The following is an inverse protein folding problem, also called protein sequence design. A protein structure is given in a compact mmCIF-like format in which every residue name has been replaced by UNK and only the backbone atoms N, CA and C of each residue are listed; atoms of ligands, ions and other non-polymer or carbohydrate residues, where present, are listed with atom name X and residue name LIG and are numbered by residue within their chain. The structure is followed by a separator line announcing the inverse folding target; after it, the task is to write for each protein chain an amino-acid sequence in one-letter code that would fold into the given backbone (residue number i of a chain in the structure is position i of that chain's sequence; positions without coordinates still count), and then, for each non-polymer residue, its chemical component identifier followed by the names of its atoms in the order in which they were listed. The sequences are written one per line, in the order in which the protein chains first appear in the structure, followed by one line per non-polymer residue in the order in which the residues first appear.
data_IF_994038682093
#
_entry.id   IF_994038682093
#
_cell.length_a   1.000
_cell.length_b   1.000
_cell.length_c   1.000
_cell.angle_alpha   90.00
_cell.angle_beta   90.00
_cell.angle_gamma   90.00
#
_symmetry.space_group_name_H-M   'P 1'
#
loop_
_entity.id
_entity.type
_entity.pdbx_description
1 polymer ?
#
# COMPACT_ATOMS: atom_id res chain seq x y z
N UNK A 1 24.80 -4.69 1.25
CA UNK A 1 24.83 -3.48 2.79
C UNK A 1 23.42 -2.85 3.08
N UNK A 2 23.20 -2.85 4.37
CA UNK A 2 22.09 -2.82 4.81
C UNK A 2 21.66 -1.31 4.63
N UNK A 3 20.60 -0.58 5.19
CA UNK A 3 20.28 1.00 5.38
C UNK A 3 21.29 1.40 6.70
N UNK A 4 20.80 0.36 7.45
CA UNK A 4 21.47 0.66 8.99
C UNK A 4 22.87 0.54 9.16
N UNK A 5 23.55 0.48 8.12
CA UNK A 5 25.41 -0.10 7.84
C UNK A 5 25.82 1.28 7.44
N UNK A 6 24.90 1.73 6.70
CA UNK A 6 25.02 3.44 5.58
C UNK A 6 24.60 4.45 6.62
N UNK A 7 23.42 4.65 7.74
CA UNK A 7 23.66 5.40 8.33
C UNK A 7 24.63 5.30 9.49
N UNK A 8 25.32 4.27 9.93
CA UNK A 8 26.25 3.98 11.25
C UNK A 8 27.97 4.49 9.85
N UNK A 9 28.18 4.19 9.04
CA UNK A 9 29.17 4.69 8.09
C UNK A 9 28.82 6.40 8.16
N UNK A 10 27.73 6.83 7.88
CA UNK A 10 27.82 8.48 7.54
C UNK A 10 28.22 9.08 9.46
N UNK A 11 27.69 8.51 10.22
CA UNK A 11 27.54 9.01 11.82
C UNK A 11 28.81 8.92 12.10
N UNK A 12 30.22 8.17 11.64
CA UNK A 12 31.27 7.69 11.65
C UNK A 12 32.09 8.85 11.49
N UNK A 13 31.71 9.13 9.87
CA UNK A 13 32.69 9.89 8.86
C UNK A 13 32.33 11.09 9.61
N UNK A 14 30.85 11.89 9.84
CA UNK A 14 30.67 12.67 10.55
C UNK A 14 31.04 13.29 12.14
N UNK A 15 31.36 12.34 13.07
CA UNK A 15 32.41 12.47 14.30
C UNK A 15 33.72 12.40 13.91
N UNK A 16 33.72 11.88 13.06
CA UNK A 16 36.00 12.08 12.53
C UNK A 16 35.62 13.83 11.80
N UNK A 17 34.90 13.96 10.81
CA UNK A 17 35.15 15.39 10.47
C UNK A 17 34.77 16.10 12.03
N UNK A 18 34.10 16.32 12.58
CA UNK A 18 33.71 17.42 14.14
C UNK A 18 35.50 17.24 14.87
N UNK A 19 35.95 16.27 14.81
CA UNK A 19 37.00 16.33 15.76
C UNK A 19 38.36 16.80 14.83
N UNK A 20 38.17 16.83 13.65
CA UNK A 20 39.61 17.38 12.36
C UNK A 20 39.08 18.69 12.71
N UNK A 21 38.02 19.82 12.78
CA UNK A 21 38.16 20.67 12.83
C UNK A 21 38.42 21.31 13.42
N UNK A 22 38.74 20.99 14.96
CA UNK A 22 39.67 22.39 15.80
C UNK A 22 40.95 22.20 15.80
N UNK A 23 41.61 20.92 14.96
CA UNK A 23 43.07 21.11 14.59
C UNK A 23 43.10 21.62 13.50
N UNK A 24 42.22 21.82 13.11
CA UNK A 24 42.51 23.00 11.65
C UNK A 24 43.28 24.18 11.94
N UNK A 25 42.90 24.67 12.97
CA UNK A 25 43.23 26.04 13.77
C UNK A 25 44.59 26.21 14.31
N UNK A 26 45.24 24.99 14.56
CA UNK A 26 46.30 24.41 15.02
C UNK A 26 47.40 24.26 13.75
N UNK A 27 47.29 24.30 13.10
CA UNK A 27 48.21 23.68 11.86
C UNK A 27 48.77 25.08 11.28
N UNK A 28 50.35 25.05 10.74
CA UNK A 28 51.17 26.13 9.83
C UNK A 28 51.50 25.20 8.57
N UNK A 29 50.19 25.06 7.35
CA UNK A 29 50.94 24.04 6.55
C UNK A 29 52.15 24.91 5.47
N UNK A 30 52.81 23.97 4.51
CA UNK A 30 52.95 24.17 3.24
C UNK A 30 52.63 24.75 2.40
N UNK A 31 52.91 25.44 1.48
CA UNK A 31 52.08 25.87 0.17
C UNK A 31 51.55 24.87 -0.61
N UNK A 32 52.22 23.19 -0.84
CA UNK A 32 51.57 22.01 -1.77
C UNK A 32 51.09 21.29 -0.20
N UNK A 33 50.90 21.45 0.94
CA UNK A 33 49.86 21.04 2.02
C UNK A 33 48.61 22.01 1.54
N UNK A 34 48.25 23.22 1.58
CA UNK A 34 47.64 24.13 1.58
C UNK A 34 46.29 23.90 0.50
N UNK A 35 47.59 23.03 -1.15
CA UNK A 35 46.60 22.95 -2.13
C UNK A 35 45.84 21.80 -1.58
N UNK A 36 46.47 21.21 -1.43
CA UNK A 36 46.13 19.15 -1.09
C UNK A 36 44.87 19.33 0.25
N UNK A 37 44.83 20.58 1.22
CA UNK A 37 43.64 20.36 1.69
C UNK A 37 42.38 21.47 1.53
N UNK A 38 43.25 22.47 0.06
CA UNK A 38 41.66 22.69 -0.66
C UNK A 38 40.98 21.56 -1.59
N UNK A 39 42.03 20.65 -2.07
CA UNK A 39 41.12 19.59 -2.81
C UNK A 39 40.70 18.81 -2.04
N UNK A 40 40.44 18.56 -0.81
CA UNK A 40 40.05 17.24 -0.34
C UNK A 40 38.88 18.08 0.66
N UNK A 41 39.08 19.48 1.04
CA UNK A 41 38.07 20.16 1.14
C UNK A 41 36.63 20.29 0.11
N UNK A 42 36.98 20.72 -0.96
CA UNK A 42 36.26 20.83 -2.02
C UNK A 42 35.71 18.84 -2.74
N UNK A 43 36.68 18.07 -2.42
CA UNK A 43 36.33 16.84 -2.65
C UNK A 43 35.24 16.38 -1.69
N UNK A 44 35.28 16.96 -0.20
CA UNK A 44 34.25 16.45 0.81
C UNK A 44 33.02 17.27 0.54
N UNK A 45 33.09 18.23 -0.06
CA UNK A 45 31.59 19.66 -0.27
C UNK A 45 30.89 18.23 -1.31
N UNK A 46 31.95 18.19 -2.53
CA UNK A 46 31.21 17.64 -3.73
C UNK A 46 30.39 16.19 -3.07
N UNK A 47 31.10 15.63 -2.35
CA UNK A 47 30.88 14.10 -1.95
C UNK A 47 29.59 13.93 -0.97
N UNK A 48 29.30 15.42 0.07
CA UNK A 48 27.88 15.48 0.84
C UNK A 48 26.84 16.02 -0.18
N UNK A 49 27.30 16.67 -0.83
CA UNK A 49 26.12 17.19 -2.31
C UNK A 49 25.84 15.86 -2.96
N UNK A 50 26.19 15.24 -3.61
CA UNK A 50 26.02 14.03 -4.01
C UNK A 50 25.70 12.91 -3.29
N UNK A 51 25.57 12.84 -2.34
CA UNK A 51 24.62 11.86 -0.72
C UNK A 51 23.49 12.62 -1.34
N UNK A 52 23.31 13.78 -0.61
CA UNK A 52 22.67 14.91 -0.14
C UNK A 52 21.33 14.90 -1.45
N UNK A 53 21.81 15.03 -2.95
CA UNK A 53 21.17 14.23 -3.67
C UNK A 53 20.74 12.99 -4.21
N UNK A 54 21.57 12.41 -3.95
CA UNK A 54 21.25 10.51 -3.91
C UNK A 54 20.24 10.20 -3.26
N UNK A 55 19.93 10.97 -1.82
CA UNK A 55 18.78 10.64 -0.52
C UNK A 55 17.18 11.57 -1.19
N UNK A 56 17.75 12.70 -1.82
CA UNK A 56 16.55 13.37 -2.53
C UNK A 56 15.92 12.40 -3.30
N UNK A 57 16.67 11.91 -4.42
CA UNK A 57 16.08 11.11 -5.78
C UNK A 57 15.17 9.86 -5.00
N UNK A 58 16.45 9.06 -4.12
CA UNK A 58 15.73 7.86 -3.18
C UNK A 58 14.03 8.55 -2.51
N UNK A 59 13.99 9.61 -1.94
CA UNK A 59 13.05 9.88 -1.04
C UNK A 59 11.77 9.59 -2.53
N UNK A 60 12.06 11.00 -3.62
CA UNK A 60 11.02 11.09 -4.39
C UNK A 60 10.62 9.56 -5.02
N UNK A 61 11.40 8.99 -5.74
CA UNK A 61 11.26 7.80 -5.79
C UNK A 61 10.54 7.10 -5.26
N UNK A 62 10.58 6.54 -3.73
CA UNK A 62 9.47 6.26 -2.96
C UNK A 62 8.41 6.91 -2.84
N UNK A 63 8.42 8.36 -2.89
CA UNK A 63 7.17 8.64 -3.09
C UNK A 63 6.29 8.44 -4.19
N UNK A 64 6.70 8.43 -5.17
CA UNK A 64 5.95 7.96 -6.59
C UNK A 64 5.93 6.57 -6.46
N UNK A 65 6.75 5.81 -6.06
CA UNK A 65 6.08 4.45 -5.64
C UNK A 65 4.74 4.42 -4.97
N UNK A 66 4.89 5.01 -4.08
CA UNK A 66 4.15 4.67 -2.89
C UNK A 66 2.89 5.06 -3.66
N UNK A 67 2.73 6.71 -4.11
CA UNK A 67 1.26 6.66 -5.39
C UNK A 67 1.40 5.82 -6.19
N UNK A 68 2.16 5.40 -6.91
CA UNK A 68 1.69 4.33 -7.33
C UNK A 68 1.21 3.32 -7.22
N UNK A 69 1.66 2.46 -6.27
CA UNK A 69 0.72 1.47 -5.24
C UNK A 69 -0.43 1.45 -4.73
N UNK A 70 -0.58 2.83 -3.95
CA UNK A 70 -1.80 3.33 -3.17
C UNK A 70 -3.03 3.21 -3.86
N UNK A 71 -2.68 3.48 -5.99
CA UNK A 71 -4.08 4.20 -6.48
C UNK A 71 -4.89 3.25 -6.15
N UNK A 72 -4.74 1.93 -6.22
CA UNK A 72 -6.36 1.05 -5.88
C UNK A 72 -7.22 1.60 -4.81
N UNK A 73 -6.50 1.87 -3.84
CA UNK A 73 -6.58 2.06 -2.55
C UNK A 73 -7.60 3.12 -2.24
N UNK A 74 -6.74 4.71 -2.82
CA UNK A 74 -7.38 5.61 -3.06
C UNK A 74 -8.57 5.69 -3.89
N UNK A 75 -8.56 4.78 -5.18
CA UNK A 75 -9.58 4.93 -5.92
C UNK A 75 -11.10 3.75 -5.16
N UNK A 76 -11.01 3.22 -4.73
CA UNK A 76 -11.67 2.32 -3.41
C UNK A 76 -12.42 3.26 -2.31
N UNK A 77 -11.55 4.38 -1.74
CA UNK A 77 -11.73 5.15 -1.07
C UNK A 77 -12.72 6.12 -1.60
N UNK A 78 -12.43 6.56 -2.78
CA UNK A 78 -13.37 7.77 -3.71
C UNK A 78 -14.50 6.81 -3.83
N UNK A 79 -14.53 5.65 -4.27
CA UNK A 79 -15.97 4.61 -4.34
C UNK A 79 -16.34 4.17 -3.54
N UNK A 80 -16.12 4.15 -1.74
CA UNK A 80 -17.05 3.91 -0.55
C UNK A 80 -17.83 5.18 -0.38
N UNK A 81 -17.12 6.49 -0.07
CA UNK A 81 -17.75 7.72 -0.03
C UNK A 81 -18.49 8.32 -1.29
N UNK A 82 -18.41 8.17 -2.55
CA UNK A 82 -19.69 7.85 -3.23
C UNK A 82 -20.44 7.33 -3.20
N UNK A 83 -20.66 6.02 -2.47
CA UNK A 83 -21.71 5.05 -3.11
C UNK A 83 -22.33 5.60 -1.23
N UNK A 84 -21.58 5.65 -0.24
CA UNK A 84 -22.63 6.37 0.98
C UNK A 84 -23.49 7.28 0.86
N UNK A 85 -22.59 8.60 0.10
CA UNK A 85 -23.42 10.11 -0.35
C UNK A 85 -24.53 9.38 -1.25
N UNK A 86 -24.40 8.87 -2.41
CA UNK A 86 -25.64 8.51 -3.31
C UNK A 86 -26.67 7.47 -2.43
N UNK A 87 -26.58 6.38 -1.65
CA UNK A 87 -27.41 5.62 -1.95
C UNK A 87 -27.60 6.00 -0.15
N UNK A 88 -27.07 6.69 0.53
CA UNK A 88 -27.39 6.80 2.22
C UNK A 88 -27.40 5.71 2.77
N UNK A 89 -26.49 4.92 2.60
CA UNK A 89 -26.40 3.67 3.40
C UNK A 89 -24.80 3.43 3.68
N UNK A 90 -24.38 2.99 4.63
CA UNK A 90 -23.52 1.71 5.07
C UNK A 90 -23.39 1.04 5.23
N UNK A 91 -23.05 0.76 3.80
CA UNK A 91 -23.08 -0.84 3.23
C UNK A 91 -22.13 -1.84 3.95
N UNK A 92 -21.02 -1.38 4.49
CA UNK A 92 -19.61 -2.33 5.65
C UNK A 92 -20.01 -1.14 7.01
N UNK A 93 -20.85 -1.34 7.71
CA UNK A 93 -21.22 -0.49 9.08
C UNK A 93 -20.30 -1.31 9.66
N UNK A 94 -20.32 -3.06 9.92
CA UNK A 94 -19.39 -3.14 11.09
C UNK A 94 -17.62 -2.90 10.95
N UNK A 95 -18.02 -3.08 9.68
CA UNK A 95 -16.26 -2.14 9.48
C UNK A 95 -16.19 -0.87 9.54
N UNK A 96 -16.60 -0.03 9.43
CA UNK A 96 -16.87 1.84 9.99
C UNK A 96 -17.03 1.66 11.56
N UNK A 97 -17.73 0.66 12.55
CA UNK A 97 -17.96 0.81 13.64
C UNK A 97 -16.44 0.58 14.59
N UNK A 98 -16.03 -0.90 13.62
CA UNK A 98 -14.51 -1.40 13.95
C UNK A 98 -13.44 -0.41 14.10
N UNK A 99 -13.62 0.22 12.87
CA UNK A 99 -12.73 1.70 12.18
C UNK A 99 -12.39 2.36 13.27
N UNK A 100 -13.73 3.01 13.88
CA UNK A 100 -14.07 4.15 14.68
C UNK A 100 -12.91 3.66 16.40
N UNK A 101 -13.71 2.58 16.71
CA UNK A 101 -13.41 2.18 18.08
C UNK A 101 -11.98 1.71 17.92
N UNK A 102 -10.75 0.76 16.91
CA UNK A 102 -10.28 0.96 16.71
C UNK A 102 -8.51 1.98 16.56
N UNK A 103 -9.47 3.47 16.16
CA UNK A 103 -8.87 4.54 16.20
C UNK A 103 -8.81 5.61 17.51
N UNK A 104 -9.84 5.21 18.06
CA UNK A 104 -9.63 6.01 19.05
C UNK A 104 -9.49 5.12 20.53
N UNK A 105 -9.59 3.78 20.46
CA UNK A 105 -9.15 2.98 21.78
C UNK A 105 -7.74 2.37 21.69
N UNK A 106 -7.50 2.35 20.17
CA UNK A 106 -6.05 1.19 19.76
C UNK A 106 -6.46 -0.25 19.99
N UNK A 107 -5.31 -0.67 19.67
CA UNK A 107 -4.89 -2.21 20.21
C UNK A 107 -4.32 -2.72 21.75
N UNK A 108 -5.38 -3.28 22.14
CA UNK A 108 -5.43 -3.84 23.57
C UNK A 108 -3.98 -4.64 23.57
N UNK A 109 -3.31 -4.37 24.74
CA UNK A 109 -1.82 -5.12 25.23
C UNK A 109 -2.34 -5.86 26.10
N UNK A 110 -1.81 -7.36 25.52
CA UNK A 110 -1.61 -8.54 26.10
C UNK A 110 -0.40 -9.39 26.94
N UNK A 111 -0.70 -9.56 27.66
CA UNK A 111 0.86 -10.55 28.60
C UNK A 111 1.86 -11.15 27.86
N UNK A 112 1.10 -12.27 26.89
CA UNK A 112 1.21 -13.13 25.94
C UNK A 112 1.36 -12.35 24.24
N UNK A 113 1.98 -11.21 24.50
CA UNK A 113 2.22 -10.32 23.22
C UNK A 113 3.46 -10.55 23.21
N UNK A 114 3.97 -11.59 22.14
CA UNK A 114 5.16 -11.71 21.60
C UNK A 114 5.94 -10.62 21.28
N UNK A 115 7.16 -10.01 21.09
CA UNK A 115 8.03 -8.99 20.47
C UNK A 115 7.59 -8.31 18.95
N UNK A 116 7.66 -8.69 17.68
CA UNK A 116 7.14 -9.07 17.04
C UNK A 116 5.18 -8.12 16.81
N UNK A 117 4.54 -8.87 18.05
CA UNK A 117 2.99 -7.80 18.02
C UNK A 117 2.99 -7.13 18.44
N UNK A 118 4.21 -7.04 19.84
CA UNK A 118 4.08 -5.50 20.51
C UNK A 118 4.66 -4.25 19.54
N UNK A 119 5.51 -4.76 18.61
CA UNK A 119 6.03 -3.44 17.46
C UNK A 119 4.91 -3.30 16.74
N UNK A 120 4.49 -4.38 16.08
CA UNK A 120 3.07 -4.51 15.24
C UNK A 120 1.86 -3.75 15.86
N UNK A 121 1.40 -3.45 17.45
CA UNK A 121 0.58 -3.05 18.09
C UNK A 121 1.39 -1.60 18.71
N UNK A 122 2.88 -0.99 18.29
CA UNK A 122 3.03 0.23 18.65
C UNK A 122 2.78 0.77 17.45
N UNK A 123 3.00 0.12 16.53
CA UNK A 123 2.97 1.28 14.85
C UNK A 123 1.67 1.25 14.10
N UNK A 124 0.59 0.39 15.25
CA UNK A 124 -0.68 0.72 14.98
C UNK A 124 -1.20 1.79 16.10
N UNK A 125 -0.84 1.88 16.72
CA UNK A 125 -1.24 3.25 17.89
C UNK A 125 -0.58 4.06 16.90
N UNK A 126 0.48 4.41 16.71
CA UNK A 126 1.18 5.64 16.00
C UNK A 126 0.34 5.97 14.63
N UNK A 127 -0.27 5.39 14.13
CA UNK A 127 -0.91 5.40 13.10
C UNK A 127 -2.80 5.91 13.33
N UNK A 128 -3.45 5.29 14.37
CA UNK A 128 -4.42 5.91 15.03
C UNK A 128 -4.29 7.11 15.24
N UNK A 129 -2.53 7.46 16.17
CA UNK A 129 -2.62 8.86 16.78
C UNK A 129 -2.52 9.88 15.24
N UNK A 130 -2.04 9.19 14.14
CA UNK A 130 -2.07 10.48 12.68
C UNK A 130 -3.57 10.30 12.21
N UNK A 131 -4.31 9.02 12.16
CA UNK A 131 -5.78 9.62 11.27
C UNK A 131 -6.39 10.36 12.60
N UNK A 132 -6.25 10.02 13.99
CA UNK A 132 -7.25 11.13 14.72
C UNK A 132 -6.62 12.42 14.25
N UNK A 133 -5.28 12.96 13.65
CA UNK A 133 -4.75 14.46 13.19
C UNK A 133 -5.70 14.99 12.02
N UNK A 134 -6.47 13.91 11.17
CA UNK A 134 -7.67 14.67 10.06
C UNK A 134 -8.89 15.44 10.75
N UNK A 135 -9.58 15.85 9.90
CA UNK A 135 -10.52 16.61 9.84
C UNK A 135 -11.72 15.56 10.13
N UNK A 136 -12.60 15.54 11.30
CA UNK A 136 -13.78 14.74 11.11
C UNK A 136 -14.32 14.27 9.81
N UNK A 137 -14.44 14.63 8.70
CA UNK A 137 -15.04 14.05 7.58
C UNK A 137 -14.04 13.12 6.81
N UNK A 138 -12.39 13.82 7.29
CA UNK A 138 -11.26 12.35 6.80
C UNK A 138 -11.08 11.52 8.02
N UNK A 139 -11.43 11.31 8.78
CA UNK A 139 -11.54 10.46 9.41
C UNK A 139 -12.85 9.53 9.72
N UNK A 140 -14.56 10.44 9.41
CA UNK A 140 -15.48 9.67 8.56
C UNK A 140 -14.70 8.73 7.51
N UNK A 141 -14.20 9.52 6.59
CA UNK A 141 -13.74 8.95 4.92
C UNK A 141 -12.95 7.50 5.79
N UNK A 142 -11.86 7.68 6.19
CA UNK A 142 -11.13 6.66 6.47
C UNK A 142 -11.86 5.93 7.06
N UNK A 143 -12.85 5.48 7.54
CA UNK A 143 -13.35 4.46 8.49
C UNK A 143 -14.30 3.96 7.58
N UNK A 144 -15.14 4.31 6.56
CA UNK A 144 -15.56 3.99 5.50
C UNK A 144 -14.64 3.51 4.39
N UNK A 145 -13.77 3.41 4.07
CA UNK A 145 -13.07 3.14 2.83
C UNK A 145 -12.16 2.11 3.54
N UNK A 146 -11.08 1.77 4.88
CA UNK A 146 -9.97 0.67 5.04
C UNK A 146 -10.69 0.29 6.36
N UNK A 147 -10.60 -1.17 6.09
CA UNK A 147 -10.60 -1.96 7.46
C UNK A 147 -9.66 -1.87 7.81
N UNK A 148 -9.39 -2.23 9.61
CA UNK A 148 -8.18 -1.95 10.35
C UNK A 148 -7.09 -2.73 9.84
N UNK A 149 -7.64 -4.50 9.25
CA UNK A 149 -7.11 -5.15 9.07
C UNK A 149 -6.02 -4.85 7.71
N UNK A 150 -6.23 -4.03 7.61
CA UNK A 150 -5.47 -3.07 6.11
C UNK A 150 -4.68 -2.51 6.17
N UNK A 151 -4.48 -1.54 6.97
CA UNK A 151 -3.92 -0.52 7.89
C UNK A 151 -3.08 -0.70 9.05
N UNK A 152 -3.45 -1.89 9.92
CA UNK A 152 -2.69 -2.43 10.95
C UNK A 152 -1.47 -2.49 10.64
N UNK A 153 -0.21 -2.04 11.98
CA UNK A 153 1.15 -2.16 11.70
C UNK A 153 0.92 -3.77 11.26
N UNK A 154 2.09 -3.86 10.15
CA UNK A 154 2.81 -4.78 9.70
C UNK A 154 1.97 -5.08 8.60
N UNK A 155 0.55 -4.78 8.23
CA UNK A 155 -0.33 -4.68 6.95
C UNK A 155 0.27 -4.27 5.86
N UNK A 156 0.39 -2.91 6.04
CA UNK A 156 0.37 -2.04 4.91
C UNK A 156 1.84 -0.68 5.44
N UNK A 157 2.67 -0.70 4.58
CA UNK A 157 3.76 0.02 4.48
C UNK A 157 3.78 1.42 4.86
N UNK A 158 4.86 1.92 5.58
CA UNK A 158 4.45 3.31 6.73
C UNK A 158 4.21 4.72 5.67
N UNK A 159 4.77 4.58 3.95
CA UNK A 159 4.85 5.09 2.92
C UNK A 159 3.39 5.37 2.36
N UNK A 160 3.23 4.25 2.14
CA UNK A 160 1.78 3.99 1.55
C UNK A 160 0.28 4.45 2.18
N UNK A 161 0.37 4.03 3.68
CA UNK A 161 -0.40 4.91 5.00
C UNK A 161 -0.03 6.17 4.71
N UNK A 162 1.11 7.04 4.55
CA UNK A 162 1.07 8.13 4.67
C UNK A 162 0.24 9.19 3.35
N UNK A 163 0.96 8.24 2.55
CA UNK A 163 0.45 8.42 0.89
C UNK A 163 -1.25 8.52 1.39
N UNK A 164 -2.01 7.58 1.66
CA UNK A 164 -3.43 7.15 1.91
C UNK A 164 -3.63 8.82 2.70
N UNK A 165 -3.14 8.69 3.81
CA UNK A 165 -3.55 9.58 4.98
C UNK A 165 -3.49 11.15 4.02
N UNK A 166 -3.26 11.66 3.31
CA UNK A 166 -2.83 12.95 2.86
C UNK A 166 -3.91 13.15 1.76
N UNK A 167 -4.16 11.91 0.70
CA UNK A 167 -5.13 11.90 0.19
C UNK A 167 -6.62 11.84 0.34
N UNK A 168 -6.96 11.37 1.56
CA UNK A 168 -8.22 10.44 2.03
C UNK A 168 -9.06 12.14 2.89
N UNK A 169 -8.35 13.62 2.54
CA UNK A 169 -8.94 14.44 3.39
C UNK A 169 -10.25 15.08 1.80
N UNK A 170 -11.29 15.46 2.21
CA UNK A 170 -12.38 15.20 0.92
C UNK A 170 -11.98 16.92 0.93
N UNK A 171 -12.00 17.54 -0.19
CA UNK A 171 -12.06 19.13 -0.42
C UNK A 171 -12.96 20.22 0.11
N UNK A 172 -14.19 19.52 0.05
CA UNK A 172 -15.03 20.18 0.68
C UNK A 172 -15.93 19.37 1.86
N UNK A 173 -16.58 19.59 2.85
CA UNK A 173 -17.29 18.87 3.80
C UNK A 173 -18.90 18.38 3.06
N UNK A 174 -18.54 16.98 3.25
CA UNK A 174 -19.43 16.19 2.58
C UNK A 174 -20.52 16.06 3.30
N UNK A 175 -21.78 16.09 2.72
CA UNK A 175 -23.06 16.34 3.32
C UNK A 175 -23.47 14.20 3.70
N UNK A 176 -22.93 14.44 5.15
CA UNK A 176 -22.97 12.76 5.51
C UNK A 176 -24.25 12.46 5.65
N UNK A 177 -25.03 10.91 5.02
CA UNK A 177 -26.29 10.33 5.33
C UNK A 177 -26.56 11.01 6.91
N UNK A 178 -27.74 10.85 7.73
CA UNK A 178 -28.06 10.42 8.77
C UNK A 178 -27.43 9.29 9.44
N UNK A 179 -27.63 7.95 8.71
CA UNK A 179 -26.87 6.91 9.55
C UNK A 179 -25.38 6.76 10.02
N UNK A 180 -24.69 7.83 9.51
CA UNK A 180 -23.24 8.00 10.00
C UNK A 180 -23.36 8.53 11.39
N UNK A 181 -23.88 9.58 11.38
CA UNK A 181 -24.09 10.23 12.66
C UNK A 181 -24.94 9.49 13.92
N UNK A 182 -25.62 8.67 13.22
CA UNK A 182 -26.90 7.97 14.43
C UNK A 182 -25.55 6.52 14.87
N UNK A 183 -25.19 6.18 13.92
CA UNK A 183 -23.91 4.84 14.20
C UNK A 183 -22.69 5.52 15.15
N UNK A 184 -22.19 6.84 15.10
CA UNK A 184 -21.30 7.37 15.69
C UNK A 184 -21.84 7.63 17.44
N UNK A 185 -23.34 8.15 17.22
CA UNK A 185 -24.19 8.87 18.30
C UNK A 185 -24.49 7.02 19.01
N UNK A 186 -24.61 5.84 18.38
CA UNK A 186 -25.05 4.74 19.11
C UNK A 186 -23.61 4.02 19.50
N UNK A 187 -22.63 3.75 18.91
CA UNK A 187 -20.98 4.11 19.30
C UNK A 187 -20.60 4.52 20.51
N UNK A 188 -21.18 5.99 20.60
CA UNK A 188 -20.86 6.22 22.26
C UNK A 188 -22.15 6.16 23.13
N UNK A 189 -22.75 5.26 22.81
CA UNK A 189 -23.99 5.03 24.12
C UNK A 189 -23.00 3.17 24.32
N UNK A 190 -23.00 2.59 23.53
CA UNK A 190 -22.47 0.98 23.90
C UNK A 190 -21.48 1.23 23.97
N UNK A 191 -20.37 1.81 23.53
CA UNK A 191 -18.72 1.62 24.12
C UNK A 191 -17.95 2.55 25.36
N UNK A 192 -18.07 1.98 26.34
CA UNK A 192 -17.64 2.79 27.59
C UNK A 192 -16.18 3.14 27.21
N UNK A 193 -15.34 2.72 26.30
CA UNK A 193 -13.86 3.34 25.80
C UNK A 193 -13.95 4.64 25.47
N UNK A 194 -15.21 4.58 24.33
CA UNK A 194 -15.34 5.80 23.36
C UNK A 194 -16.53 7.04 24.27
N UNK A 195 -17.27 6.68 25.07
CA UNK A 195 -17.42 7.21 26.58
C UNK A 195 -16.27 7.94 27.15
N UNK A 196 -15.26 7.62 27.12
CA UNK A 196 -14.28 8.40 27.90
C UNK A 196 -13.41 8.81 27.03
N UNK A 197 -13.62 8.93 26.00
CA UNK A 197 -12.59 9.60 25.03
C UNK A 197 -12.93 10.50 24.52
N UNK A 198 -12.09 11.75 25.29
CA UNK A 198 -11.88 13.37 24.97
C UNK A 198 -11.99 13.68 23.14
N UNK A 199 -11.01 12.96 22.25
CA UNK A 199 -10.65 13.12 21.22
C UNK A 199 -12.05 12.34 20.55
N UNK A 200 -12.70 11.21 21.06
CA UNK A 200 -14.11 10.93 20.07
C UNK A 200 -15.26 11.99 20.45
N UNK A 201 -15.44 12.57 22.05
CA UNK A 201 -16.24 13.82 21.98
C UNK A 201 -15.97 14.68 21.43
N UNK A 202 -14.58 15.28 20.64
CA UNK A 202 -14.29 16.10 19.81
C UNK A 202 -14.98 15.85 18.31
N UNK A 203 -14.92 14.39 17.96
CA UNK A 203 -15.38 14.42 16.65
C UNK A 203 -16.72 14.21 16.46
N UNK A 204 -17.55 14.04 17.40
CA UNK A 204 -18.89 14.13 17.99
C UNK A 204 -19.21 15.63 17.79
N UNK A 205 -18.71 16.29 18.87
CA UNK A 205 -19.29 17.79 18.70
C UNK A 205 -19.08 18.29 17.37
N UNK A 206 -17.68 17.96 16.50
CA UNK A 206 -17.39 18.91 15.34
C UNK A 206 -18.72 18.20 14.27
N UNK A 207 -19.06 17.12 13.97
CA UNK A 207 -19.90 16.35 13.58
C UNK A 207 -21.20 16.97 13.69
N UNK A 208 -21.65 17.32 14.98
CA UNK A 208 -23.29 17.58 15.47
C UNK A 208 -22.99 19.42 15.25
N UNK A 209 -22.29 20.13 14.92
CA UNK A 209 -21.92 21.41 14.36
C UNK A 209 -22.29 21.80 13.14
N UNK A 210 -23.66 22.64 12.86
CA UNK A 210 -23.97 23.03 11.61
C UNK A 210 -22.42 24.26 11.19
N UNK A 211 -21.76 23.72 10.01
CA UNK A 211 -20.52 24.15 9.53
C UNK A 211 -21.99 26.00 9.18
N UNK A 212 -21.98 26.52 10.18
CA UNK A 212 -21.88 27.84 9.12
C UNK A 212 -21.16 28.53 8.60
N UNK A 213 -21.11 28.68 7.38
CA UNK A 213 -20.59 29.13 6.07
C UNK A 213 -19.58 29.70 6.38
N UNK A 214 -18.06 29.47 6.76
CA UNK A 214 -16.89 30.51 6.34
C UNK A 214 -16.06 29.91 5.89
N UNK A 215 -15.25 30.29 4.78
CA UNK A 215 -14.04 30.40 3.96
C UNK A 215 -13.05 29.78 5.29
N UNK A 216 -11.74 29.32 4.09
CA UNK A 216 -10.53 29.11 4.47
C UNK A 216 -9.67 28.71 5.49
N UNK A 217 -9.37 27.29 5.98
CA UNK A 217 -8.60 27.81 6.81
C UNK A 217 -7.86 26.25 6.16
N UNK A 218 -6.46 27.19 5.59
CA UNK A 218 -4.79 26.36 5.69
C UNK A 218 -4.43 24.82 5.35
N UNK A 219 -4.53 24.37 4.09
CA UNK A 219 -3.10 23.96 3.88
C UNK A 219 -2.68 24.17 2.20
N UNK A 220 -1.92 24.80 2.23
CA UNK A 220 -0.93 24.84 0.73
C UNK A 220 -1.00 23.12 -0.07
N UNK A 221 -1.98 23.22 -0.27
CA UNK A 221 -1.16 22.08 -1.48
C UNK A 221 -0.11 22.96 -2.71
N UNK A 222 1.15 22.48 -2.72
CA UNK A 222 2.00 23.02 -3.85
C UNK A 222 1.93 21.35 -4.42
N UNK A 223 0.42 21.40 -5.56
CA UNK A 223 0.70 20.54 -6.74
C UNK A 223 1.68 20.94 -8.10
N UNK A 224 2.85 19.84 -8.00
CA UNK A 224 3.42 20.21 -9.10
C UNK A 224 3.07 19.80 -9.89
N UNK A 225 2.06 20.57 -11.03
CA UNK A 225 1.55 20.29 -12.07
C UNK A 225 2.69 20.41 -13.53
N UNK A 226 2.70 18.85 -13.76
CA UNK A 226 3.96 18.68 -14.61
C UNK A 226 2.88 19.38 -15.96
N UNK A 227 3.17 20.55 -16.26
CA UNK A 227 2.87 21.37 -17.54
C UNK A 227 2.46 20.78 -18.71
N UNK A 228 1.90 20.99 -19.81
CA UNK A 228 1.46 21.46 -21.17
C UNK A 228 0.71 22.31 -21.54
N UNK A 229 0.97 22.77 -22.74
CA UNK A 229 0.75 24.15 -23.19
C UNK A 229 -0.98 24.16 -23.41
N UNK A 230 -1.44 25.78 -22.94
CA UNK A 230 -2.77 26.52 -23.16
C UNK A 230 -3.13 27.01 -24.64
N UNK A 231 -4.24 26.92 -25.30
CA UNK A 231 -4.61 27.86 -25.91
C UNK A 231 -6.22 28.07 -25.21
N UNK A 232 -5.72 29.55 -25.92
CA UNK A 232 -6.89 30.18 -24.60
C UNK A 232 -8.50 31.16 -25.98
N UNK A 233 -9.79 30.40 -25.84
CA UNK A 233 -10.37 31.72 -25.53
C UNK A 233 -11.76 31.99 -25.11
N UNK A 234 -12.19 33.14 -24.61
CA UNK A 234 -13.91 33.46 -24.54
C UNK A 234 -14.57 33.22 -23.40
N UNK A 235 -14.82 34.56 -22.68
CA UNK A 235 -15.22 35.03 -21.39
C UNK A 235 -16.96 34.80 -22.19
N UNK A 236 -17.65 34.68 -20.67
CA UNK A 236 -19.05 35.89 -19.93
C UNK A 236 -19.99 34.86 -20.14
N UNK A 237 -20.57 35.09 -18.15
CA UNK A 237 -21.68 35.29 -18.19
C UNK A 237 -22.61 34.19 -16.91
N UNK A 238 -22.66 34.66 -15.86
CA UNK A 238 -23.85 34.59 -14.93
C UNK A 238 -24.41 33.14 -14.41
N UNK A 239 -24.81 32.90 -13.16
CA UNK A 239 -25.70 32.07 -12.49
C UNK A 239 -25.19 30.43 -12.08
N UNK A 240 -25.04 30.27 -10.42
CA UNK A 240 -24.84 29.21 -10.11
C UNK A 240 -26.10 28.02 -10.44
N UNK A 241 -25.67 26.83 -10.39
CA UNK A 241 -25.94 25.81 -9.66
C UNK A 241 -24.79 24.90 -9.39
N UNK A 242 -24.24 24.33 -7.71
CA UNK A 242 -23.38 23.42 -7.40
C UNK A 242 -24.08 22.16 -7.25
N UNK A 243 -24.39 21.35 -8.17
CA UNK A 243 -24.30 20.19 -8.49
C UNK A 243 -24.44 19.40 -9.54
N UNK A 244 -24.04 19.27 -10.34
CA UNK A 244 -23.51 18.50 -11.85
C UNK A 244 -22.45 18.34 -12.11
N UNK A 245 -21.49 17.73 -11.58
CA UNK A 245 -20.25 17.36 -12.31
C UNK A 245 -19.09 15.69 -12.46
N UNK A 246 -19.51 15.48 -11.27
CA UNK A 246 -18.64 13.94 -11.19
C UNK A 246 -19.68 12.62 -10.86
N UNK A 247 -21.13 12.80 -11.41
CA UNK A 247 -21.96 11.83 -12.12
C UNK A 247 -22.32 11.04 -13.07
N UNK A 248 -21.68 12.24 -14.01
CA UNK A 248 -22.41 12.31 -15.50
C UNK A 248 -21.01 11.25 -16.39
N UNK A 249 -20.15 11.15 -15.86
CA UNK A 249 -18.91 10.46 -16.53
C UNK A 249 -18.60 9.42 -16.09
N UNK A 250 -19.45 8.97 -15.12
CA UNK A 250 -19.84 7.17 -15.32
C UNK A 250 -20.80 6.69 -15.86
N UNK A 251 -22.00 7.68 -16.60
CA UNK A 251 -22.91 6.94 -17.65
C UNK A 251 -22.73 6.74 -18.72
N UNK A 252 -21.72 7.55 -19.11
CA UNK A 252 -21.62 7.78 -20.78
C UNK A 252 -20.49 6.45 -21.13
N UNK A 253 -19.80 6.10 -20.61
CA UNK A 253 -18.67 4.90 -21.01
C UNK A 253 -19.56 3.71 -21.06
N UNK A 254 -21.02 2.98 -20.42
CA UNK A 254 -21.59 2.03 -20.65
C UNK A 254 -22.28 1.79 -21.84
N UNK A 255 -22.41 3.07 -22.58
CA UNK A 255 -23.13 2.86 -23.82
C UNK A 255 -22.56 2.11 -25.03
N UNK A 256 -21.22 1.97 -25.05
CA UNK A 256 -20.28 1.65 -26.23
C UNK A 256 -19.47 0.15 -26.22
N UNK A 257 -19.72 -0.65 -25.04
CA UNK A 257 -19.27 -1.90 -25.23
C UNK A 257 -20.07 -2.78 -25.59
N UNK A 258 -21.31 -2.62 -26.06
CA UNK A 258 -22.57 -3.66 -26.77
C UNK A 258 -22.62 -3.19 -28.00
N UNK A 259 -21.15 -3.50 -28.80
CA UNK A 259 -21.80 -3.95 -29.90
C UNK A 259 -20.00 -4.49 -30.69
N UNK A 260 -19.97 -5.91 -30.65
CA UNK A 260 -19.33 -6.52 -31.91
C UNK A 260 -18.79 -8.02 -31.18
N UNK A 261 -19.87 -9.18 -31.82
CA UNK A 261 -19.58 -10.02 -31.21
C UNK A 261 -19.89 -10.64 -33.07
N UNK A 262 -18.54 -10.47 -33.89
CA UNK A 262 -18.47 -11.69 -34.51
C UNK A 262 -17.17 -11.32 -35.30
N UNK A 263 -16.31 -12.55 -35.22
CA UNK A 263 -15.38 -12.91 -36.21
C UNK A 263 -14.25 -14.20 -35.15
N UNK A 264 -14.80 -15.22 -35.71
CA UNK A 264 -13.51 -16.47 -35.82
C UNK A 264 -12.13 -15.95 -35.14
N UNK A 265 -12.01 -16.87 -34.26
CA UNK A 265 -10.51 -17.66 -34.21
C UNK A 265 -8.82 -16.85 -34.89
N UNK A 266 -8.37 -17.26 -33.17
CA UNK A 266 -6.58 -18.07 -33.29
C UNK A 266 -6.36 -17.98 -31.87
N UNK A 267 -5.51 -18.63 -31.57
CA UNK A 267 -4.84 -18.68 -30.71
C UNK A 267 -3.54 -18.36 -30.69
N UNK A 268 -3.08 -17.53 -29.82
CA UNK A 268 -1.90 -16.36 -29.90
C UNK A 268 -1.13 -16.96 -27.99
N UNK A 269 -0.05 -18.22 -28.27
CA UNK A 269 1.10 -18.36 -27.32
C UNK A 269 1.49 -16.80 -26.67
N UNK A 270 2.13 -16.87 -25.55
CA UNK A 270 2.67 -16.44 -24.85
C UNK A 270 4.21 -16.11 -25.23
N UNK A 271 4.20 -15.18 -26.57
CA UNK A 271 6.07 -14.50 -26.78
C UNK A 271 6.87 -14.59 -25.97
N UNK A 272 7.78 -15.08 -26.38
CA UNK A 272 9.39 -15.00 -25.83
C UNK A 272 10.41 -13.38 -26.24
N UNK A 273 10.24 -12.48 -25.39
CA UNK A 273 11.00 -11.11 -25.36
C UNK A 273 12.99 -11.78 -25.54
N UNK A 274 13.46 -11.48 -26.55
CA UNK A 274 14.34 -10.83 -27.41
C UNK A 274 15.80 -10.52 -26.44
N UNK A 275 16.79 -11.32 -26.78
CA UNK A 275 18.35 -11.00 -26.25
C UNK A 275 18.78 -9.75 -26.27
N UNK A 276 18.85 -8.78 -26.06
CA UNK A 276 20.21 -7.81 -25.52
C UNK A 276 21.52 -7.88 -24.93
N UNK A 277 22.49 -8.23 -25.72
CA UNK A 277 23.35 -8.52 -24.75
C UNK A 277 24.00 -7.29 -24.09
N UNK A 278 24.46 -7.66 -22.59
CA UNK A 278 25.37 -6.69 -21.87
C UNK A 278 26.25 -8.04 -21.41
N UNK A 279 27.55 -7.71 -21.79
CA UNK A 279 28.74 -8.47 -20.86
C UNK A 279 28.41 -8.50 -19.95
N UNK A 280 28.55 -9.69 -19.18
CA UNK A 280 29.12 -10.25 -17.73
C UNK A 280 30.73 -9.57 -17.65
N UNK A 281 30.43 -9.26 -16.61
CA UNK A 281 31.74 -9.05 -15.48
C UNK A 281 31.74 -10.11 -14.66
N UNK A 282 32.82 -10.98 -15.04
CA UNK A 282 32.90 -12.39 -13.91
C UNK A 282 33.31 -11.73 -12.71
N UNK A 283 32.80 -11.62 -11.79
CA UNK A 283 33.29 -11.16 -10.46
C UNK A 283 32.77 -12.62 -9.26
N UNK A 284 33.51 -13.52 -8.63
CA UNK A 284 33.31 -14.64 -8.24
C UNK A 284 32.04 -14.14 -7.11
N UNK A 285 31.31 -14.32 -6.84
CA UNK A 285 29.94 -14.18 -5.99
C UNK A 285 29.64 -15.25 -5.58
N UNK A 286 30.05 -16.12 -4.09
CA UNK A 286 29.08 -17.64 -4.24
C UNK A 286 28.21 -17.23 -3.94
N UNK A 287 27.38 -18.50 -4.73
CA UNK A 287 25.86 -18.17 -5.29
C UNK A 287 25.22 -18.63 -4.13
N UNK A 288 24.45 -17.33 -3.79
CA UNK A 288 23.78 -17.61 -2.15
C UNK A 288 22.34 -18.09 -2.48
N UNK A 289 21.78 -19.48 -2.37
CA UNK A 289 20.41 -20.38 -2.21
C UNK A 289 19.22 -19.70 -2.75
N UNK A 290 19.21 -19.20 -3.86
CA UNK A 290 17.58 -18.69 -4.53
C UNK A 290 16.28 -18.76 -3.54
N UNK A 291 16.06 -19.45 -2.76
CA UNK A 291 15.29 -19.55 -0.93
C UNK A 291 15.68 -18.58 -0.27
N UNK A 292 16.79 -17.99 -0.43
CA UNK A 292 17.07 -16.83 0.59
C UNK A 292 16.73 -15.47 0.09
N UNK A 293 16.23 -15.15 -0.92
CA UNK A 293 16.12 -13.65 -1.26
C UNK A 293 14.59 -12.64 -0.90
N UNK A 294 14.46 -12.23 -0.60
CA UNK A 294 13.48 -11.21 -0.19
C UNK A 294 12.63 -11.55 -1.87
N UNK A 295 11.58 -12.28 -1.43
CA UNK A 295 10.31 -12.76 -3.09
C UNK A 295 9.60 -11.68 -2.78
N UNK A 296 9.50 -11.29 -3.86
CA UNK A 296 8.69 -10.21 -4.43
C UNK A 296 7.59 -10.53 -5.19
N UNK A 297 6.35 -10.75 -5.29
CA UNK A 297 5.24 -11.13 -6.18
C UNK A 297 5.43 -10.05 -6.93
N UNK A 298 5.21 -10.68 -8.46
CA UNK A 298 5.31 -9.96 -9.75
C UNK A 298 3.63 -9.87 -10.60
N UNK A 299 3.09 -10.78 -10.82
CA UNK A 299 1.56 -11.25 -10.84
C UNK A 299 1.34 -12.62 -10.18
N UNK A 300 0.35 -13.15 -10.25
CA UNK A 300 -0.35 -14.44 -10.43
C UNK A 300 -1.12 -14.99 -11.28
N UNK A 301 -1.35 -15.86 -11.76
CA UNK A 301 -1.91 -16.38 -12.56
C UNK A 301 -3.32 -17.34 -11.85
N UNK A 302 -4.05 -17.60 -12.19
CA UNK A 302 -5.25 -18.27 -11.32
C UNK A 302 -6.64 -18.46 -12.51
N UNK A 303 -7.55 -18.83 -11.84
CA UNK A 303 -8.59 -19.47 -12.43
C UNK A 303 -8.54 -20.68 -13.61
N UNK A 304 -6.97 -21.36 -13.88
CA UNK A 304 -6.89 -22.41 -14.11
C UNK A 304 -8.54 -23.26 -14.90
N UNK A 305 -8.48 -24.14 -16.04
CA UNK A 305 -9.53 -24.31 -16.76
C UNK A 305 -9.41 -25.75 -16.12
N UNK A 306 -10.97 -26.35 -15.26
CA UNK A 306 -10.39 -27.17 -14.17
C UNK A 306 -10.82 -28.82 -14.84
N UNK A 307 -10.62 -28.60 -16.27
CA UNK A 307 -10.27 -30.02 -17.19
C UNK A 307 -8.93 -30.50 -17.38
N UNK A 308 -7.93 -29.22 -17.05
CA UNK A 308 -6.21 -29.47 -17.02
C UNK A 308 -6.24 -29.93 -15.43
N UNK A 309 -6.70 -30.29 -14.99
CA UNK A 309 -6.57 -30.84 -13.23
C UNK A 309 -6.52 -32.22 -13.32
N UNK A 310 -6.96 -32.97 -14.66
CA UNK A 310 -7.41 -34.24 -14.97
C UNK A 310 -5.84 -34.83 -15.50
N UNK A 311 -5.11 -33.61 -16.04
CA UNK A 311 -4.13 -33.61 -16.48
C UNK A 311 -2.85 -33.97 -15.58
N UNK A 312 -3.21 -33.60 -14.14
CA UNK A 312 -2.39 -34.00 -13.57
C UNK A 312 -2.07 -35.48 -12.88
N UNK A 313 -0.92 -35.64 -12.70
CA UNK A 313 -0.58 -37.01 -12.66
C UNK A 313 -0.76 -37.42 -11.03
N UNK A 314 -0.94 -39.02 -10.17
CA UNK A 314 -1.00 -39.20 -9.12
C UNK A 314 0.03 -38.97 -8.60
N UNK A 315 0.22 -38.72 -7.09
CA UNK A 315 -1.11 -38.75 -5.89
C UNK A 315 -1.69 -36.85 -6.20
N UNK A 316 -1.41 -36.08 -7.07
CA UNK A 316 -1.40 -34.94 -6.88
C UNK A 316 -3.11 -34.53 -7.53
N UNK A 317 -3.36 -35.24 -8.45
CA UNK A 317 -4.76 -35.34 -9.20
C UNK A 317 -5.72 -35.60 -8.08
N UNK A 318 -5.29 -36.64 -7.40
CA UNK A 318 -6.47 -37.10 -6.39
C UNK A 318 -6.61 -36.06 -5.28
N UNK A 319 -5.72 -35.44 -4.86
CA UNK A 319 -5.81 -34.26 -3.72
C UNK A 319 -6.34 -32.97 -3.84
N UNK A 320 -5.62 -32.68 -5.74
CA UNK A 320 -6.60 -31.73 -5.72
C UNK A 320 -8.17 -32.15 -6.09
N UNK A 321 -8.67 -33.20 -6.27
CA UNK A 321 -10.13 -32.95 -6.68
C UNK A 321 -10.62 -33.38 -5.66
N UNK A 322 -10.12 -33.97 -4.27
CA UNK A 322 -10.42 -34.06 -2.89
C UNK A 322 -10.59 -32.70 -2.26
N UNK A 323 -10.27 -31.13 -2.74
CA UNK A 323 -10.11 -30.29 -2.30
C UNK A 323 -11.69 -29.88 -2.03
N UNK A 324 -11.68 -29.15 -0.66
CA UNK A 324 -12.95 -28.35 -0.36
C UNK A 324 -13.70 -27.29 -1.59
N UNK A 325 -12.32 -26.68 -2.11
CA UNK A 325 -12.63 -25.55 -3.17
C UNK A 325 -13.13 -26.57 -4.32
N UNK A 326 -11.97 -27.14 -4.88
CA UNK A 326 -12.58 -27.64 -6.42
C UNK A 326 -14.16 -28.77 -6.25
N UNK A 327 -14.49 -29.13 -5.18
CA UNK A 327 -15.69 -29.70 -5.12
C UNK A 327 -16.71 -28.46 -4.82
N UNK A 328 -16.65 -27.86 -4.33
CA UNK A 328 -17.33 -26.61 -4.29
C UNK A 328 -17.68 -26.05 -5.86
N UNK A 329 -16.52 -25.71 -6.72
CA UNK A 329 -16.58 -25.05 -7.37
C UNK A 329 -17.20 -25.64 -8.55
N UNK A 330 -16.97 -27.02 -8.67
CA UNK A 330 -17.65 -28.35 -9.68
C UNK A 330 -19.06 -28.45 -8.87
N UNK A 331 -19.94 -28.28 -8.20
CA UNK A 331 -21.33 -28.26 -7.58
C UNK A 331 -21.76 -26.72 -8.04
N UNK A 332 -20.79 -25.81 -8.40
CA UNK A 332 -21.32 -24.51 -8.66
C UNK A 332 -21.89 -24.46 -10.21
N UNK A 333 -20.75 -25.84 -10.92
CA UNK A 333 -20.99 -25.61 -12.74
C UNK A 333 -19.43 -24.67 -12.82
N UNK A 334 -18.70 -24.08 -12.26
CA UNK A 334 -17.41 -23.79 -12.78
C UNK A 334 -16.48 -24.17 -13.79
N UNK A 335 -15.96 -23.59 -14.68
CA UNK A 335 -15.84 -24.17 -15.61
C UNK A 335 -14.06 -24.20 -15.34
N UNK A 336 -13.64 -23.01 -14.82
CA UNK A 336 -12.10 -23.00 -14.24
C UNK A 336 -11.91 -23.29 -12.38
N UNK A 337 -10.91 -23.34 -11.93
CA UNK A 337 -10.58 -23.42 -10.47
C UNK A 337 -9.20 -22.71 -10.26
N UNK A 338 -9.82 -22.67 -8.81
CA UNK A 338 -8.53 -21.54 -8.16
C UNK A 338 -7.69 -22.37 -7.48
N UNK A 339 -7.62 -23.68 -7.51
CA UNK A 339 -6.94 -24.78 -6.80
C UNK A 339 -5.68 -24.81 -7.20
N UNK A 340 -5.11 -24.29 -8.94
CA UNK A 340 -3.97 -24.23 -9.47
C UNK A 340 -3.97 -22.45 -9.40
N UNK A 341 -2.60 -22.24 -9.10
CA UNK A 341 -2.11 -21.04 -9.20
C UNK A 341 -0.52 -21.05 -9.57
N UNK A 342 0.02 -20.31 -10.18
CA UNK A 342 1.65 -19.92 -10.72
C UNK A 342 1.67 -18.54 -10.18
N UNK A 343 2.94 -18.30 -8.85
CA UNK A 343 3.07 -16.56 -8.84
C UNK A 343 4.33 -16.41 -9.32
N UNK A 344 4.63 -15.66 -9.94
CA UNK A 344 6.12 -15.04 -10.75
C UNK A 344 6.41 -13.86 -9.83
N UNK A 345 7.42 -14.39 -8.97
CA UNK A 345 8.32 -13.38 -8.44
C UNK A 345 8.94 -12.41 -9.79
N UNK A 346 9.13 -10.83 -8.77
CA UNK A 346 9.56 -9.67 -9.81
C UNK A 346 10.96 -9.83 -10.40
N UNK A 347 11.74 -10.95 -9.37
CA UNK A 347 13.46 -10.66 -10.27
C UNK A 347 13.11 -12.09 -11.03
N UNK A 348 13.45 -11.66 -12.25
CA UNK A 348 13.62 -12.73 -13.33
C UNK A 348 14.51 -14.31 -12.93
N UNK A 349 15.27 -13.51 -11.72
CA UNK A 349 16.45 -14.70 -11.34
C UNK A 349 15.54 -15.61 -10.44
N UNK A 350 14.63 -15.54 -10.18
CA UNK A 350 13.91 -16.41 -8.81
C UNK A 350 12.98 -17.19 -9.62
N UNK A 351 13.01 -18.49 -9.01
CA UNK A 351 11.70 -19.26 -9.43
C UNK A 351 10.81 -19.29 -9.37
N UNK A 352 9.74 -19.70 -10.21
CA UNK A 352 8.33 -19.70 -10.44
C UNK A 352 7.32 -20.24 -9.24
N UNK A 353 6.67 -19.95 -8.17
CA UNK A 353 5.55 -21.14 -7.67
C UNK A 353 4.54 -21.34 -7.75
N UNK A 354 4.83 -23.17 -7.99
CA UNK A 354 3.02 -23.40 -8.59
C UNK A 354 2.68 -23.58 -7.45
N UNK A 355 1.21 -23.36 -6.72
CA UNK A 355 0.40 -23.60 -5.52
C UNK A 355 -0.86 -24.64 -5.75
N UNK A 356 -0.68 -25.67 -5.12
CA UNK A 356 -1.86 -26.28 -5.28
C UNK A 356 -2.94 -26.72 -3.94
N UNK A 357 -3.99 -26.12 -3.91
CA UNK A 357 -5.30 -26.83 -3.10
C UNK A 357 -5.45 -27.54 -3.18
N UNK A 358 -5.34 -28.71 -2.24
CA UNK A 358 -5.70 -30.18 -1.86
C UNK A 358 -6.51 -30.37 -0.68
N UNK A 359 -7.14 -31.75 -0.56
CA UNK A 359 -7.89 -31.72 0.46
C UNK A 359 -7.13 -32.59 1.91
N UNK A 360 -7.58 -31.88 2.67
CA UNK A 360 -6.94 -31.70 4.31
C UNK A 360 -5.83 -33.25 4.32
N UNK A 361 -7.04 -34.06 4.70
CA UNK A 361 -6.41 -36.05 4.76
C UNK A 361 -5.48 -35.79 3.38
N UNK A 362 -5.09 -35.69 2.27
CA UNK A 362 -4.68 -35.66 1.16
C UNK A 362 -3.21 -35.20 1.27
N UNK A 363 -3.32 -34.03 1.82
CA UNK A 363 -2.14 -33.25 2.16
C UNK A 363 -1.52 -33.52 3.03
N UNK A 364 -1.67 -34.15 4.16
CA UNK A 364 -0.87 -35.04 4.76
C UNK A 364 -0.17 -36.13 4.38
N UNK A 365 -1.00 -36.89 3.31
CA UNK A 365 -0.61 -38.62 2.35
C UNK A 365 0.36 -37.39 1.53
N UNK A 366 0.45 -36.37 0.78
CA UNK A 366 1.26 -35.53 0.07
C UNK A 366 2.92 -35.02 0.69
N UNK A 367 2.43 -34.72 1.93
CA UNK A 367 3.74 -34.36 2.71
C UNK A 367 4.59 -35.71 2.73
N UNK A 368 4.11 -36.93 3.57
CA UNK A 368 4.78 -37.88 3.58
C UNK A 368 5.27 -38.60 1.51
N UNK A 369 4.91 -38.28 0.93
CA UNK A 369 4.93 -38.93 -0.22
C UNK A 369 6.05 -38.16 -0.97
N UNK A 370 6.12 -36.98 -0.98
CA UNK A 370 7.35 -36.07 -0.96
C UNK A 370 8.30 -36.32 -0.16
N UNK A 371 8.40 -36.74 1.13
CA UNK A 371 9.35 -36.41 2.01
C UNK A 371 9.07 -35.51 2.95
N UNK A 372 8.43 -34.57 2.82
CA UNK A 372 8.55 -33.01 3.35
C UNK A 372 8.69 -33.05 5.00
N UNK A 373 9.29 -32.33 4.89
CA UNK A 373 9.55 -32.17 6.73
C UNK A 373 9.08 -30.72 7.37
N UNK A 374 8.37 -31.14 8.46
CA UNK A 374 8.20 -29.56 9.15
C UNK A 374 9.36 -28.41 9.38
N UNK A 375 8.84 -27.64 9.24
CA UNK A 375 10.56 -26.32 9.02
C UNK A 375 9.35 -25.74 9.88
N UNK A 376 8.27 -25.05 10.31
CA UNK A 376 7.45 -24.21 11.09
C UNK A 376 6.40 -24.93 11.44
N UNK A 377 5.81 -24.78 12.77
CA UNK A 377 4.40 -24.71 13.15
C UNK A 377 3.88 -23.37 13.74
N UNK A 378 2.45 -23.02 13.44
CA UNK A 378 2.21 -21.22 14.30
C UNK A 378 1.60 -21.83 15.48
#
# INVERSE_FOLDING_TARGET
MSASSVVSQLRSLFDKADQLIPKLNKIYPTDEQWESLGDFSAKLATAATTIGQRVQALKESRADRAWKESEKLRSHALKCQGDVLANGRLKQSPVFRRNIVTIFEGPKDSKFDTEDTRVRKATTRQRCAQIRSLSPDGIISWAIAFAPSLWAGGSMATDIFKCLLEDIEPDCHPSWPSIVGETLHTLQADEEVLQRSTDYQKLLCAYDTPLATNLESNRKRKRLDHKRPSTILGQKGEDIPCLRRNVAKVLLEQSQYNNDKSTLSRGEACDPESRQGKQEDHSMLNPQPPNDGNREMKHMCTNAPASRVEDLPEPLREAVENSRLFKWERSQGYETTGCVTAVFPKDNTQDVTFTLWCGNVQGYHLISFFGLQHAMSS
#
